data_IF_985549588128
#
_entry.id   IF_985549588128
#
_cell.length_a   1.000
_cell.length_b   1.000
_cell.length_c   1.000
_cell.angle_alpha   90.00
_cell.angle_beta   90.00
_cell.angle_gamma   90.00
#
_symmetry.space_group_name_H-M   'P 1'
#
loop_
_entity.id
_entity.type
_entity.pdbx_description
1 polymer ?
#
# COMPACT_ATOMS: atom_id res chain seq x y z
N UNK A 1 80.94 58.83 37.77
CA UNK A 1 80.99 57.39 38.21
C UNK A 1 81.07 56.72 37.29
N UNK A 2 82.40 56.08 36.98
CA UNK A 2 84.11 56.21 37.54
C UNK A 2 83.84 54.82 37.80
N UNK A 3 84.81 53.82 37.55
CA UNK A 3 85.30 52.65 37.63
C UNK A 3 85.29 51.61 36.92
N UNK A 4 86.17 51.25 35.62
CA UNK A 4 87.58 50.52 36.08
C UNK A 4 87.64 49.07 35.87
N UNK A 5 88.31 48.96 34.97
CA UNK A 5 88.64 47.46 34.25
C UNK A 5 89.60 46.95 35.68
N UNK A 6 89.64 45.37 34.65
CA UNK A 6 90.86 44.28 35.38
C UNK A 6 90.70 43.92 36.65
N UNK A 7 90.54 42.61 36.58
CA UNK A 7 91.87 42.04 37.28
C UNK A 7 91.73 40.05 36.89
N UNK A 8 92.52 39.76 35.93
CA UNK A 8 93.61 38.08 36.44
C UNK A 8 92.28 37.02 36.61
N UNK A 9 92.87 36.02 35.57
CA UNK A 9 93.70 34.83 35.94
C UNK A 9 93.06 34.33 37.20
N UNK A 10 92.28 33.19 37.39
CA UNK A 10 93.20 31.55 38.06
C UNK A 10 92.89 30.72 37.33
N UNK A 11 93.75 29.94 36.53
CA UNK A 11 93.17 28.32 36.28
C UNK A 11 93.62 27.97 37.89
N UNK A 12 92.57 26.82 37.97
CA UNK A 12 92.81 25.61 38.61
C UNK A 12 92.23 24.46 38.14
N UNK A 13 92.77 23.13 37.91
CA UNK A 13 92.53 22.11 37.44
C UNK A 13 91.60 20.79 37.70
N UNK A 14 91.63 20.34 36.78
CA UNK A 14 90.85 18.79 36.97
C UNK A 14 89.66 18.61 37.76
N UNK A 15 88.49 17.91 37.42
CA UNK A 15 88.28 16.69 37.55
C UNK A 15 87.16 15.67 36.37
N UNK A 16 87.63 14.86 36.18
CA UNK A 16 87.01 13.96 35.25
C UNK A 16 85.28 13.65 35.55
N UNK A 17 84.73 13.88 34.28
CA UNK A 17 83.18 13.10 34.40
C UNK A 17 83.12 13.14 32.92
N UNK A 18 83.54 11.91 32.80
CA UNK A 18 83.30 10.79 31.36
C UNK A 18 81.87 10.84 31.18
N UNK A 19 81.02 11.04 29.99
CA UNK A 19 79.83 11.19 29.70
C UNK A 19 79.79 9.98 29.27
N UNK A 20 78.98 8.86 29.46
CA UNK A 20 78.53 7.36 28.86
C UNK A 20 77.42 8.46 27.95
N UNK A 21 78.06 7.92 26.66
CA UNK A 21 77.16 7.72 25.26
C UNK A 21 75.56 7.52 25.27
N UNK A 22 74.82 8.06 24.89
CA UNK A 22 73.08 7.05 25.05
C UNK A 22 73.28 5.89 24.33
N UNK A 23 72.63 4.50 24.59
CA UNK A 23 72.24 3.39 24.07
C UNK A 23 71.35 3.60 23.20
N UNK A 24 72.05 3.62 21.95
CA UNK A 24 70.66 3.53 20.93
C UNK A 24 69.79 2.59 21.30
N UNK A 25 68.60 2.82 20.95
CA UNK A 25 67.54 1.71 20.86
C UNK A 25 67.61 0.46 19.86
N UNK A 26 67.67 -0.67 20.00
CA UNK A 26 67.52 -1.82 19.23
C UNK A 26 67.31 -1.37 17.83
N UNK A 27 68.07 -1.20 16.96
CA UNK A 27 67.50 -1.72 15.38
C UNK A 27 66.18 -2.41 15.26
N UNK A 28 65.25 -2.40 15.31
CA UNK A 28 63.96 -3.45 14.94
C UNK A 28 64.43 -4.06 13.26
N UNK A 29 65.17 -4.97 13.37
CA UNK A 29 65.26 -5.56 11.77
C UNK A 29 63.57 -5.85 11.52
N UNK A 30 63.57 -5.33 9.89
CA UNK A 30 62.57 -5.34 9.20
C UNK A 30 61.56 -6.71 9.04
N UNK A 31 61.01 -7.41 10.04
CA UNK A 31 60.49 -8.73 9.73
C UNK A 31 59.89 -9.36 7.97
N UNK A 32 60.71 -10.00 7.50
CA UNK A 32 60.29 -10.08 5.81
C UNK A 32 58.61 -10.91 5.82
N UNK A 33 58.09 -9.95 5.25
CA UNK A 33 56.81 -10.50 4.83
C UNK A 33 56.84 -12.27 4.23
N UNK A 34 56.39 -12.46 5.34
CA UNK A 34 56.23 -14.62 4.60
C UNK A 34 55.20 -14.75 3.44
N UNK A 35 55.65 -15.30 2.81
CA UNK A 35 53.96 -15.57 1.55
C UNK A 35 52.86 -16.06 2.14
N UNK A 36 53.38 -16.73 3.37
CA UNK A 36 52.05 -17.69 4.08
C UNK A 36 51.15 -16.44 4.75
N UNK A 37 51.93 -15.14 4.95
CA UNK A 37 51.16 -13.76 5.93
C UNK A 37 50.14 -13.42 4.99
N UNK A 38 50.72 -13.00 3.52
CA UNK A 38 50.13 -12.63 2.27
C UNK A 38 48.61 -13.55 2.48
N UNK A 39 48.82 -14.64 1.74
CA UNK A 39 47.64 -15.76 1.76
C UNK A 39 46.64 -15.90 2.93
N UNK A 40 47.32 -15.96 3.83
CA UNK A 40 46.32 -15.95 5.19
C UNK A 40 45.40 -14.44 5.08
N UNK A 41 46.27 -13.40 5.04
CA UNK A 41 45.71 -12.06 4.50
C UNK A 41 44.63 -11.78 3.72
N UNK A 42 45.16 -12.23 2.52
CA UNK A 42 43.75 -12.58 1.25
C UNK A 42 42.74 -13.19 1.81
N UNK A 43 43.40 -14.26 2.22
CA UNK A 43 41.55 -14.99 2.58
C UNK A 43 40.58 -14.86 3.28
N UNK A 44 41.59 -14.05 4.56
CA UNK A 44 40.49 -12.99 5.65
C UNK A 44 39.73 -12.14 4.75
N UNK A 45 40.56 -10.98 3.71
CA UNK A 45 40.18 -10.69 3.11
C UNK A 45 38.49 -10.87 2.47
N UNK A 46 39.11 -11.85 1.63
CA UNK A 46 38.24 -12.14 0.77
C UNK A 46 36.81 -13.10 1.54
N UNK A 47 36.88 -13.73 2.42
CA UNK A 47 35.95 -14.42 3.04
C UNK A 47 35.00 -13.03 3.79
N UNK A 48 35.88 -12.04 4.79
CA UNK A 48 35.31 -10.83 4.62
C UNK A 48 34.09 -10.16 3.91
N UNK A 49 34.96 -9.87 2.71
CA UNK A 49 34.25 -9.17 1.47
C UNK A 49 32.95 -10.24 0.89
N UNK A 50 32.78 -11.19 0.90
CA UNK A 50 31.86 -12.22 0.59
C UNK A 50 30.75 -12.11 1.73
N UNK A 51 31.08 -12.43 3.02
CA UNK A 51 30.38 -11.79 4.06
C UNK A 51 29.54 -10.47 4.02
N UNK A 52 30.20 -9.81 3.37
CA UNK A 52 29.91 -8.45 3.48
C UNK A 52 29.05 -8.33 2.50
N UNK A 53 29.15 -8.73 0.80
CA UNK A 53 28.12 -8.46 0.00
C UNK A 53 27.06 -9.35 -0.05
N UNK A 54 26.84 -10.83 1.06
CA UNK A 54 25.37 -11.56 1.05
C UNK A 54 24.81 -10.48 2.20
N UNK A 55 25.62 -9.95 3.36
CA UNK A 55 25.04 -9.24 3.95
C UNK A 55 24.10 -7.81 3.53
N UNK A 56 24.80 -7.16 2.71
CA UNK A 56 24.06 -6.10 1.62
C UNK A 56 23.07 -6.74 1.06
N UNK A 57 22.78 -8.12 0.16
CA UNK A 57 22.11 -8.47 -0.37
C UNK A 57 21.08 -9.07 0.53
N UNK A 58 21.26 -9.19 1.70
CA UNK A 58 20.14 -9.66 2.55
C UNK A 58 19.32 -8.72 2.79
N UNK A 59 19.98 -7.23 3.10
CA UNK A 59 19.69 -6.30 3.59
C UNK A 59 18.13 -5.68 2.34
N UNK A 60 18.81 -5.51 1.22
CA UNK A 60 17.87 -5.40 0.03
C UNK A 60 16.66 -5.94 -0.08
N UNK A 61 17.12 -7.26 -0.03
CA UNK A 61 15.91 -8.34 -0.21
C UNK A 61 14.98 -8.06 0.96
N UNK A 62 15.35 -7.88 1.84
CA UNK A 62 13.91 -7.77 3.24
C UNK A 62 13.61 -6.16 3.25
N UNK A 63 14.92 -5.17 2.91
CA UNK A 63 13.72 -3.71 2.16
C UNK A 63 12.20 -3.89 1.21
N UNK A 64 13.05 -4.64 -0.04
CA UNK A 64 12.29 -4.67 -1.07
C UNK A 64 10.94 -5.72 -0.45
N UNK A 65 10.88 -7.01 -0.01
CA UNK A 65 10.08 -7.67 0.89
C UNK A 65 9.04 -6.47 1.90
N UNK A 66 9.36 -5.68 2.62
CA UNK A 66 9.15 -4.82 3.22
C UNK A 66 8.16 -4.25 2.46
N UNK A 67 8.66 -3.13 1.61
CA UNK A 67 8.31 -2.19 0.33
C UNK A 67 6.96 -2.84 -0.34
N UNK A 68 7.04 -4.52 -0.84
CA UNK A 68 5.98 -5.10 -1.43
C UNK A 68 4.48 -4.82 -0.37
N UNK A 69 4.85 -5.50 0.54
CA UNK A 69 4.08 -6.06 1.79
C UNK A 69 3.12 -4.16 1.93
N UNK A 70 4.03 -3.22 2.27
CA UNK A 70 3.73 -2.06 2.01
C UNK A 70 2.38 -1.29 1.22
N UNK A 71 3.38 -1.79 -0.10
CA UNK A 71 2.41 -1.26 -1.60
C UNK A 71 0.68 -2.03 -1.29
N UNK A 72 1.10 -3.42 -1.22
CA UNK A 72 -0.80 -4.12 -0.93
C UNK A 72 -1.27 -3.51 -0.24
N UNK A 73 -0.56 -2.86 1.18
CA UNK A 73 -1.79 -2.72 2.00
C UNK A 73 -2.60 -1.98 1.66
N UNK A 74 -1.73 -0.25 1.09
CA UNK A 74 -1.85 0.57 0.49
C UNK A 74 -3.12 0.45 -0.59
N UNK A 75 -2.83 -0.44 -1.59
CA UNK A 75 -3.83 -0.81 -2.41
C UNK A 75 -5.18 -1.51 -1.67
N UNK A 76 -5.15 -1.95 -0.63
CA UNK A 76 -6.36 -2.93 0.13
C UNK A 76 -7.19 -1.60 0.91
N UNK A 77 -5.92 -0.36 1.06
CA UNK A 77 -6.75 0.38 1.51
C UNK A 77 -7.18 1.43 0.97
N UNK A 78 -6.72 1.77 -0.01
CA UNK A 78 -7.46 2.50 -1.49
C UNK A 78 -8.59 1.85 -1.90
N UNK A 79 -8.77 0.64 -1.99
CA UNK A 79 -9.91 -0.42 -2.61
C UNK A 79 -11.04 0.02 -1.89
N UNK A 80 -10.87 -0.48 -0.48
CA UNK A 80 -11.45 -0.01 0.57
C UNK A 80 -12.40 1.08 0.96
N UNK A 81 -11.33 1.92 0.45
CA UNK A 81 -11.86 3.32 0.19
C UNK A 81 -12.92 3.96 -0.16
N UNK A 82 -12.55 3.50 -1.39
CA UNK A 82 -13.13 3.67 -2.86
C UNK A 82 -14.05 2.78 -2.63
N UNK A 83 -14.41 1.93 -2.31
CA UNK A 83 -15.80 0.80 -1.75
C UNK A 83 -16.52 1.78 -1.38
N UNK A 84 -16.19 2.53 -0.47
CA UNK A 84 -16.58 3.40 1.02
C UNK A 84 -17.17 4.65 0.08
N UNK A 85 -16.66 5.38 -0.77
CA UNK A 85 -16.81 6.58 -1.04
C UNK A 85 -17.84 6.67 -2.05
N UNK A 86 -17.79 5.13 -3.22
CA UNK A 86 -19.20 4.86 -4.10
C UNK A 86 -20.13 4.81 -3.63
N UNK A 87 -20.42 4.38 -2.17
CA UNK A 87 -21.56 4.28 -1.55
C UNK A 87 -22.01 5.59 -0.72
N UNK A 88 -21.24 6.06 -0.29
CA UNK A 88 -21.31 7.28 0.36
C UNK A 88 -21.94 8.93 -0.65
N UNK A 89 -21.58 7.91 -1.89
CA UNK A 89 -21.87 8.93 -3.22
C UNK A 89 -23.43 8.41 -3.65
N UNK A 90 -24.09 7.36 -3.07
CA UNK A 90 -25.04 7.16 -3.52
C UNK A 90 -26.07 7.73 -3.49
N UNK A 91 -26.88 8.08 -4.97
CA UNK A 91 -28.19 8.84 -5.44
C UNK A 91 -29.14 8.23 -5.98
N UNK A 92 -30.29 8.41 -5.41
CA UNK A 92 -31.51 7.40 -5.51
C UNK A 92 -32.31 8.47 -6.46
N UNK A 93 -32.31 7.98 -7.65
CA UNK A 93 -33.14 8.33 -8.97
C UNK A 93 -34.21 7.66 -9.71
N UNK A 94 -35.57 8.46 -9.57
CA UNK A 94 -37.04 8.44 -10.25
C UNK A 94 -36.70 7.23 -11.14
N UNK A 95 -37.49 6.52 -10.91
CA UNK A 95 -37.53 5.31 -12.45
C UNK A 95 -36.47 4.45 -12.24
N UNK A 96 -35.10 4.33 -11.63
CA UNK A 96 -33.87 3.57 -11.46
C UNK A 96 -34.16 2.26 -10.53
N UNK A 97 -33.03 1.54 -10.41
CA UNK A 97 -32.81 1.07 -8.54
C UNK A 97 -31.55 1.38 -8.25
N UNK A 98 -31.13 2.00 -6.88
CA UNK A 98 -30.24 2.66 -6.46
C UNK A 98 -29.22 1.63 -6.08
N UNK A 99 -29.33 0.98 -6.16
CA UNK A 99 -28.35 -0.39 -5.46
C UNK A 99 -28.71 -1.72 -5.37
N UNK A 100 -28.06 -2.24 -6.30
CA UNK A 100 -29.05 -4.11 -7.39
C UNK A 100 -27.20 -4.99 -6.67
N UNK A 101 -27.67 -6.40 -6.12
CA UNK A 101 -26.58 -7.14 -5.92
C UNK A 101 -27.14 -8.46 -6.33
N UNK A 102 -26.89 -8.93 -7.63
CA UNK A 102 -27.03 -10.13 -7.99
C UNK A 102 -26.49 -11.25 -7.60
N UNK A 103 -25.46 -11.38 -6.46
CA UNK A 103 -24.60 -12.53 -6.86
C UNK A 103 -23.37 -12.56 -7.02
N UNK A 104 -23.24 -11.77 -7.94
CA UNK A 104 -22.20 -11.83 -8.78
C UNK A 104 -21.46 -10.32 -8.75
N UNK A 105 -22.57 -9.59 -9.00
CA UNK A 105 -22.15 -7.96 -9.51
C UNK A 105 -23.16 -7.00 -8.23
N UNK A 106 -21.93 -6.39 -7.84
CA UNK A 106 -22.72 -4.94 -7.02
C UNK A 106 -23.18 -3.75 -7.84
N UNK A 107 -23.99 -3.16 -8.47
CA UNK A 107 -24.67 -2.18 -9.20
C UNK A 107 -25.10 -1.27 -8.46
N UNK A 108 -24.47 0.22 -8.44
CA UNK A 108 -25.28 1.50 -7.75
C UNK A 108 -24.95 2.63 -8.29
N UNK A 109 -25.97 3.56 -8.52
CA UNK A 109 -25.52 4.88 -9.10
C UNK A 109 -25.47 5.48 -8.06
N UNK A 110 -24.31 6.55 -8.53
CA UNK A 110 -23.73 7.19 -7.37
C UNK A 110 -23.73 8.92 -8.47
N UNK A 111 -23.59 9.59 -7.81
CA UNK A 111 -23.26 11.55 -7.93
C UNK A 111 -21.81 11.16 -8.55
N UNK A 112 -21.76 12.02 -9.31
CA UNK A 112 -20.14 12.57 -10.29
C UNK A 112 -19.73 13.17 -8.94
N UNK A 113 -18.69 13.28 -8.98
CA UNK A 113 -17.84 14.05 -8.49
C UNK A 113 -17.14 15.62 -8.99
N UNK A 114 -17.26 15.28 -10.35
CA UNK A 114 -16.61 16.45 -11.55
C UNK A 114 -16.98 17.10 -11.57
N UNK A 115 -16.32 18.47 -11.72
CA UNK A 115 -16.58 19.76 -11.89
C UNK A 115 -16.47 20.34 -13.24
N UNK A 116 -17.12 20.82 -13.95
CA UNK A 116 -18.63 20.81 -13.80
C UNK A 116 -19.64 19.59 -13.82
N UNK A 117 -20.40 19.58 -12.91
CA UNK A 117 -21.76 18.52 -12.77
C UNK A 117 -22.10 17.39 -14.17
N UNK A 118 -21.42 16.92 -14.27
CA UNK A 118 -21.75 15.81 -15.35
C UNK A 118 -23.15 15.05 -15.85
N UNK A 119 -23.36 14.64 -14.59
CA UNK A 119 -24.73 13.82 -14.44
C UNK A 119 -23.99 12.69 -13.86
N UNK A 120 -24.97 11.58 -13.37
CA UNK A 120 -24.83 10.76 -12.32
C UNK A 120 -24.34 9.17 -13.36
N UNK A 121 -23.30 8.83 -12.30
CA UNK A 121 -22.49 7.92 -12.48
C UNK A 121 -23.16 6.19 -12.34
N UNK A 122 -23.34 5.15 -13.47
CA UNK A 122 -23.11 3.82 -12.61
C UNK A 122 -21.69 3.43 -12.71
N UNK A 123 -21.63 2.74 -11.09
CA UNK A 123 -20.39 2.28 -11.05
C UNK A 123 -20.85 0.15 -10.40
N UNK A 124 -20.27 -0.31 -10.72
CA UNK A 124 -20.50 -1.99 -10.92
C UNK A 124 -18.71 -2.40 -9.81
N UNK A 125 -19.18 -3.31 -9.09
CA UNK A 125 -18.05 -4.23 -8.45
C UNK A 125 -18.18 -5.54 -8.84
N UNK A 126 -16.96 -6.29 -8.85
CA UNK A 126 -16.87 -7.43 -9.29
C UNK A 126 -16.09 -8.11 -9.00
N UNK A 127 -16.00 -9.54 -8.39
CA UNK A 127 -15.21 -10.94 -8.50
C UNK A 127 -15.20 -11.64 -9.40
N UNK A 128 -14.17 -11.61 -10.57
CA UNK A 128 -13.52 -12.20 -11.51
C UNK A 128 -12.40 -12.52 -11.91
N UNK A 129 -12.05 -13.49 -12.90
CA UNK A 129 -10.48 -14.27 -13.27
C UNK A 129 -10.37 -13.46 -14.08
N UNK A 130 -8.80 -12.98 -13.77
CA UNK A 130 -8.34 -11.98 -15.06
C UNK A 130 -6.89 -12.66 -15.12
N UNK A 131 -6.72 -13.70 -15.95
CA UNK A 131 -5.12 -14.21 -16.47
C UNK A 131 -4.97 -14.82 -15.57
N UNK A 132 -5.97 -16.05 -14.86
CA UNK A 132 -5.92 -16.95 -14.31
C UNK A 132 -5.69 -17.00 -12.58
N UNK A 133 -6.27 -15.72 -12.40
CA UNK A 133 -6.26 -14.96 -11.11
C UNK A 133 -7.51 -14.37 -10.43
N UNK A 134 -8.07 -14.74 -9.21
CA UNK A 134 -9.21 -14.16 -9.35
C UNK A 134 -9.03 -12.58 -8.69
N UNK A 135 -9.62 -11.44 -9.02
CA UNK A 135 -9.03 -10.16 -8.81
C UNK A 135 -11.02 -9.51 -8.30
N UNK A 136 -10.81 -8.84 -7.60
CA UNK A 136 -11.88 -8.39 -7.49
C UNK A 136 -11.28 -6.66 -7.97
N UNK A 137 -12.36 -6.23 -8.78
CA UNK A 137 -12.35 -5.13 -9.80
C UNK A 137 -13.47 -4.08 -9.80
N UNK A 138 -13.26 -2.73 -10.48
CA UNK A 138 -14.23 -1.78 -10.68
C UNK A 138 -14.96 -1.73 -11.84
N UNK A 139 -15.68 -1.20 -12.15
CA UNK A 139 -16.09 -0.63 -13.21
C UNK A 139 -17.05 0.69 -13.43
N UNK A 140 -17.17 1.48 -13.99
CA UNK A 140 -18.18 3.11 -13.94
C UNK A 140 -18.09 3.30 -15.09
N UNK A 141 -19.39 3.60 -15.42
CA UNK A 141 -19.83 4.41 -16.80
C UNK A 141 -19.29 5.99 -16.86
N UNK A 142 -19.40 6.19 -18.23
CA UNK A 142 -19.64 7.45 -18.73
C UNK A 142 -20.94 8.08 -17.49
N UNK A 143 -20.95 9.64 -17.64
CA UNK A 143 -21.85 10.05 -17.14
C UNK A 143 -23.12 9.67 -17.48
N UNK A 144 -24.14 9.52 -16.89
CA UNK A 144 -26.01 9.35 -17.75
C UNK A 144 -26.73 10.44 -17.36
N UNK A 145 -27.35 10.70 -18.16
CA UNK A 145 -28.15 12.02 -17.91
C UNK A 145 -29.73 11.67 -18.38
N UNK A 146 -29.89 10.58 -19.11
CA UNK A 146 -31.21 9.77 -19.27
C UNK A 146 -31.36 8.78 -18.87
N UNK A 147 -32.94 8.20 -18.42
CA UNK A 147 -33.19 7.26 -17.96
C UNK A 147 -32.43 6.13 -18.92
N UNK A 148 -32.60 5.77 -20.19
CA UNK A 148 -32.07 5.37 -21.55
C UNK A 148 -30.43 5.32 -21.23
N UNK A 149 -29.62 6.41 -20.96
CA UNK A 149 -28.08 5.94 -21.04
C UNK A 149 -27.65 5.33 -19.50
N UNK A 150 -28.68 5.43 -18.06
CA UNK A 150 -28.57 4.39 -17.37
C UNK A 150 -28.86 3.26 -17.25
N UNK A 151 -30.10 2.75 -18.12
CA UNK A 151 -30.75 1.50 -18.56
C UNK A 151 -29.65 0.74 -19.54
N UNK A 152 -29.00 1.85 -20.19
CA UNK A 152 -27.90 0.88 -20.95
C UNK A 152 -26.50 0.90 -20.00
N UNK A 153 -26.14 1.97 -19.87
CA UNK A 153 -24.63 1.55 -18.28
C UNK A 153 -25.27 0.45 -17.09
N UNK A 154 -26.41 0.14 -16.87
CA UNK A 154 -26.92 -0.86 -16.11
C UNK A 154 -26.66 -2.34 -16.78
N UNK A 155 -26.85 -2.37 -18.34
CA UNK A 155 -26.39 -3.51 -18.95
C UNK A 155 -25.06 -4.02 -19.36
N UNK A 156 -24.41 -2.61 -19.31
CA UNK A 156 -22.89 -2.93 -19.90
C UNK A 156 -22.30 -3.26 -18.61
N UNK A 157 -22.91 -3.04 -16.97
CA UNK A 157 -22.44 -3.34 -16.04
C UNK A 157 -22.43 -4.73 -15.40
N UNK A 158 -23.04 -5.43 -16.40
CA UNK A 158 -23.99 -6.56 -15.98
C UNK A 158 -23.39 -7.34 -16.96
N UNK A 159 -22.86 -7.12 -18.04
CA UNK A 159 -22.02 -8.08 -19.05
C UNK A 159 -20.54 -7.56 -18.83
N UNK A 160 -20.30 -6.43 -18.13
CA UNK A 160 -18.85 -6.23 -17.81
C UNK A 160 -18.22 -7.35 -16.81
N UNK A 161 -19.57 -7.54 -16.01
CA UNK A 161 -18.95 -8.61 -14.35
C UNK A 161 -18.71 -10.00 -15.19
N UNK A 162 -19.65 -10.38 -16.27
CA UNK A 162 -19.12 -12.08 -16.58
C UNK A 162 -18.60 -12.10 -17.80
N UNK A 163 -18.49 -11.54 -18.59
CA UNK A 163 -18.30 -11.95 -20.67
C UNK A 163 -17.59 -10.61 -20.68
N UNK A 164 -16.63 -9.87 -20.27
CA UNK A 164 -16.57 -8.25 -20.86
C UNK A 164 -15.51 -8.20 -22.38
N UNK A 165 -16.37 -7.22 -22.99
CA UNK A 165 -15.51 -7.30 -24.07
C UNK A 165 -14.48 -5.78 -24.05
N UNK A 166 -13.76 -5.90 -25.26
CA UNK A 166 -12.81 -4.44 -25.00
C UNK A 166 -13.49 -2.98 -24.58
N UNK A 167 -14.79 -3.00 -24.73
CA UNK A 167 -15.50 -1.58 -24.95
C UNK A 167 -16.26 -1.48 -23.36
N UNK A 168 -16.10 -2.61 -22.76
CA UNK A 168 -16.48 -2.63 -21.55
C UNK A 168 -15.00 -2.80 -20.06
N UNK A 169 -14.19 -2.76 -20.83
CA UNK A 169 -12.82 -3.36 -20.12
C UNK A 169 -11.91 -2.03 -20.31
N UNK A 170 -12.76 -1.04 -21.34
CA UNK A 170 -12.16 0.40 -21.21
C UNK A 170 -12.59 1.26 -19.65
N UNK A 171 -13.23 0.56 -19.04
CA UNK A 171 -13.92 1.14 -18.35
C UNK A 171 -13.43 0.73 -16.72
N UNK A 172 -12.17 -0.55 -16.80
CA UNK A 172 -12.50 -1.30 -15.80
C UNK A 172 -11.37 -0.79 -15.00
N UNK A 173 -11.24 -0.72 -13.38
CA UNK A 173 -10.42 -0.73 -12.82
C UNK A 173 -9.91 -2.15 -12.23
N UNK A 174 -8.68 -2.80 -12.23
CA UNK A 174 -8.56 -3.91 -11.67
C UNK A 174 -7.47 -3.77 -10.34
N UNK A 175 -7.88 -4.11 -9.11
CA UNK A 175 -7.85 -3.60 -7.63
C UNK A 175 -6.59 -4.31 -6.92
N UNK A 176 -6.94 -5.23 -6.94
CA UNK A 176 -6.51 -6.51 -6.22
C UNK A 176 -6.65 -8.34 -6.38
N UNK A 177 -5.82 -9.30 -6.02
CA UNK A 177 -6.64 -10.59 -5.99
C UNK A 177 -7.48 -10.66 -4.58
N UNK A 178 -8.54 -11.47 -4.75
CA UNK A 178 -9.81 -11.80 -4.15
C UNK A 178 -9.93 -13.87 -4.07
N UNK A 179 -10.49 -13.98 -3.29
CA UNK A 179 -10.60 -15.59 -2.92
C UNK A 179 -12.45 -15.65 -3.09
N UNK A 180 -12.95 -14.69 -1.95
CA UNK A 180 -14.21 -14.88 -2.04
C UNK A 180 -14.76 -13.61 -1.60
N UNK A 181 -15.85 -13.40 -2.06
CA UNK A 181 -16.57 -11.69 -1.77
C UNK A 181 -18.17 -11.90 -2.10
N UNK A 182 -18.55 -11.22 -0.50
CA UNK A 182 -20.07 -11.02 -0.22
C UNK A 182 -20.76 -9.77 0.07
N UNK A 183 -22.08 -9.81 -0.13
CA UNK A 183 -22.55 -8.76 0.40
C UNK A 183 -23.73 -8.76 1.24
N UNK A 184 -23.89 -8.11 2.13
CA UNK A 184 -25.09 -8.27 2.86
C UNK A 184 -25.53 -7.03 3.31
N UNK A 185 -27.12 -6.96 3.18
CA UNK A 185 -27.84 -5.61 3.84
C UNK A 185 -28.38 -5.53 4.79
N UNK A 186 -27.89 -4.38 5.71
CA UNK A 186 -28.59 -4.23 6.90
C UNK A 186 -30.45 -3.94 6.43
N UNK A 187 -31.36 -4.25 7.02
CA UNK A 187 -32.94 -3.99 6.39
C UNK A 187 -33.36 -4.25 7.99
N UNK A 188 -34.42 -3.56 8.43
CA UNK A 188 -35.35 -3.91 9.45
C UNK A 188 -34.77 -4.51 10.86
N UNK A 189 -33.58 -4.03 11.34
CA UNK A 189 -32.60 -4.35 12.55
C UNK A 189 -32.05 -6.18 12.46
N UNK A 190 -31.79 -6.36 10.96
CA UNK A 190 -31.51 -8.00 11.00
C UNK A 190 -30.30 -7.36 10.02
N UNK A 191 -29.26 -8.42 9.73
CA UNK A 191 -28.20 -8.38 8.21
C UNK A 191 -29.16 -9.51 7.52
N UNK A 192 -28.98 -9.66 6.05
CA UNK A 192 -30.26 -10.34 5.21
C UNK A 192 -29.30 -10.59 4.20
N UNK A 193 -29.18 -11.53 3.43
CA UNK A 193 -28.83 -11.76 2.37
C UNK A 193 -29.62 -11.00 0.72
N UNK A 194 -29.18 -9.96 0.02
CA UNK A 194 -29.92 -8.78 -0.83
C UNK A 194 -30.80 -9.47 -1.55
N UNK A 195 -30.75 -10.78 -2.29
CA UNK A 195 -31.36 -11.68 -2.84
C UNK A 195 -32.33 -12.08 -2.32
N UNK A 196 -32.79 -12.21 -0.48
CA UNK A 196 -33.96 -12.31 -0.56
C UNK A 196 -35.02 -11.32 -0.53
N UNK A 197 -35.11 -10.44 -0.97
CA UNK A 197 -36.19 -9.29 -1.96
C UNK A 197 -35.97 -8.51 -2.91
N UNK A 198 -37.07 -8.97 -3.51
CA UNK A 198 -36.94 -8.81 -5.05
C UNK A 198 -36.73 -7.57 -5.55
N UNK A 199 -36.06 -7.18 -6.83
CA UNK A 199 -35.94 -5.88 -7.64
C UNK A 199 -36.81 -5.13 -8.24
N UNK A 200 -37.31 -4.60 -7.31
CA UNK A 200 -38.42 -3.14 -7.80
C UNK A 200 -37.86 -2.10 -8.30
N UNK A 201 -38.14 -1.55 -9.13
CA UNK A 201 -38.05 -0.03 -9.70
C UNK A 201 -38.52 1.01 -8.44
N UNK A 202 -37.98 1.92 -8.34
CA UNK A 202 -38.50 3.24 -7.61
C UNK A 202 -39.06 3.56 -8.53
N UNK A 203 -40.62 4.32 -8.43
CA UNK A 203 -40.98 5.63 -9.43
C UNK A 203 -40.97 6.63 -9.28
N UNK A 204 -40.55 6.89 -7.88
CA UNK A 204 -39.94 8.62 -7.77
C UNK A 204 -38.59 8.53 -6.84
N UNK A 205 -38.47 9.91 -6.03
CA UNK A 205 -37.15 9.90 -5.66
C UNK A 205 -36.75 9.12 -4.38
N UNK A 206 -38.05 9.27 -3.56
CA UNK A 206 -38.47 8.62 -1.73
C UNK A 206 -38.80 7.29 -1.78
N UNK A 207 -39.33 6.46 -3.03
CA UNK A 207 -39.45 5.01 -2.64
C UNK A 207 -37.25 4.68 -3.42
N UNK A 208 -37.04 5.37 -4.16
CA UNK A 208 -35.78 4.91 -4.49
C UNK A 208 -35.06 5.32 -3.24
N UNK A 209 -35.10 6.32 -2.29
CA UNK A 209 -34.67 6.37 -1.02
C UNK A 209 -34.88 5.12 0.32
N UNK A 210 -35.68 4.91 -0.23
CA UNK A 210 -36.49 3.55 0.81
C UNK A 210 -35.60 2.23 0.76
N UNK A 211 -35.59 2.22 -0.47
CA UNK A 211 -34.79 1.01 -0.94
C UNK A 211 -33.56 1.06 -0.89
N UNK A 212 -32.52 2.11 -0.45
CA UNK A 212 -31.20 1.96 0.12
C UNK A 212 -31.27 1.01 1.09
N UNK A 213 -30.42 0.35 1.60
CA UNK A 213 -30.91 -0.72 2.78
C UNK A 213 -29.44 0.90 4.32
N UNK A 214 -30.10 0.24 5.55
CA UNK A 214 -29.56 1.01 6.03
C UNK A 214 -27.72 0.86 6.35
N UNK A 215 -27.99 -0.27 6.31
CA UNK A 215 -26.31 -0.23 6.08
C UNK A 215 -25.95 -1.90 5.07
N UNK A 216 -24.64 -1.62 4.50
CA UNK A 216 -23.93 -2.64 3.96
C UNK A 216 -23.06 -3.35 4.30
N UNK A 217 -22.76 -4.64 4.49
CA UNK A 217 -21.77 -5.67 4.99
C UNK A 217 -20.59 -6.05 3.71
N UNK A 218 -19.63 -5.51 3.85
CA UNK A 218 -18.76 -5.79 2.90
C UNK A 218 -17.90 -7.38 3.23
N UNK A 219 -18.03 -8.56 2.71
CA UNK A 219 -17.12 -10.01 3.38
C UNK A 219 -16.22 -9.75 2.22
N UNK A 220 -14.85 -10.11 2.28
CA UNK A 220 -13.72 -9.98 1.57
C UNK A 220 -13.14 -11.21 2.10
N UNK A 221 -12.95 -12.51 1.39
CA UNK A 221 -11.67 -13.27 1.77
C UNK A 221 -10.08 -13.44 0.67
N UNK A 222 -9.63 -12.94 2.01
CA UNK A 222 -8.22 -12.29 1.41
C UNK A 222 -7.35 -13.64 0.76
N UNK A 223 -6.66 -14.26 -0.09
CA UNK A 223 -5.49 -15.05 -0.53
C UNK A 223 -4.09 -15.11 0.29
N UNK A 224 -3.96 -16.02 0.92
CA UNK A 224 -2.92 -16.55 1.40
C UNK A 224 -1.54 -15.81 0.55
N UNK A 225 -0.04 -15.72 1.15
CA UNK A 225 0.83 -14.97 -0.22
C UNK A 225 0.80 -13.80 0.14
N UNK A 226 -0.29 -13.13 0.56
CA UNK A 226 0.12 -11.17 0.49
C UNK A 226 0.50 -11.13 1.50
N UNK A 227 0.54 -9.38 1.87
CA UNK A 227 1.01 -8.86 2.86
C UNK A 227 -0.18 -9.16 4.17
N UNK A 228 -1.98 -9.17 3.67
CA UNK A 228 -2.55 -9.65 4.91
C UNK A 228 -3.45 -10.97 4.07
N UNK A 229 -4.17 -11.63 5.06
CA UNK A 229 -4.54 -13.19 4.14
C UNK A 229 -6.24 -13.26 5.44
N UNK A 230 -7.03 -14.27 4.75
CA UNK A 230 -8.25 -14.27 5.76
C UNK A 230 -9.65 -13.38 5.67
N UNK A 231 -10.25 -13.89 6.49
CA UNK A 231 -11.57 -12.70 5.52
C UNK A 231 -11.74 -11.60 6.70
N UNK A 232 -11.84 -10.49 5.91
CA UNK A 232 -11.97 -9.08 5.87
C UNK A 232 -13.19 -8.86 6.11
N UNK A 233 -13.88 -8.26 7.17
CA UNK A 233 -15.67 -7.60 6.99
C UNK A 233 -14.95 -6.22 7.14
N UNK A 234 -16.25 -5.29 6.62
CA UNK A 234 -16.40 -3.37 6.70
C UNK A 234 -17.55 -3.48 6.43
N UNK A 235 -18.35 -2.81 7.39
CA UNK A 235 -19.49 -2.51 7.34
C UNK A 235 -19.81 -1.16 7.20
N UNK A 236 -20.49 -0.48 6.32
CA UNK A 236 -21.39 1.01 6.01
C UNK A 236 -22.14 0.77 6.23
N UNK A 237 -22.63 2.43 6.74
CA UNK A 237 -24.16 2.84 7.38
C UNK A 237 -24.24 3.72 6.62
N UNK A 238 -25.78 3.88 6.36
CA UNK A 238 -26.17 4.72 5.60
C UNK A 238 -26.10 6.09 6.17
N UNK A 239 -25.65 7.42 5.36
CA UNK A 239 -25.59 8.68 6.10
C UNK A 239 -27.08 8.80 6.37
N UNK A 240 -27.41 9.25 5.19
CA UNK A 240 -28.99 9.54 4.90
C UNK A 240 -30.44 9.10 5.70
N UNK A 241 -29.70 7.79 7.00
CA UNK A 241 -30.80 7.20 7.35
C UNK A 241 -30.49 7.53 8.66
N UNK A 242 -28.94 7.52 9.10
CA UNK A 242 -28.39 7.70 10.47
C UNK A 242 -28.73 8.85 11.22
N UNK A 243 -28.46 9.60 10.46
CA UNK A 243 -29.08 11.39 10.73
C UNK A 243 -30.61 11.40 11.69
N UNK A 244 -31.29 10.73 11.36
CA UNK A 244 -32.89 10.69 12.19
C UNK A 244 -32.43 10.22 13.61
N UNK A 245 -32.01 9.31 14.34
CA UNK A 245 -32.08 8.82 15.12
C UNK A 245 -31.47 9.81 16.56
N UNK A 246 -31.51 10.55 16.98
CA UNK A 246 -30.86 11.26 18.31
C UNK A 246 -31.96 11.23 19.30
#
# INVERSE_FOLDING_TARGET
MTISLHTRRQRRSQAQHRPQPPRSPPAHRPRGFTLVELLVALAVMALLAIVSWRGLDGMVRAQEQTRQRGNELLVLQAALAQWGNDLDALLPLPHTVPLDWDGQVLRLTRRSSAVPDEGALVVAWTRRNVQGTDQWLRWQSPPVRTRADWQQAWQEAAVWARTPGEAQRRYEVVLMPLADWQIFYYRSDAWTNPLSSGNTTADNADTANVMVPDGVRLQLQLPPGQALAGLLRRDWVNPLKSAGKT
#
